data_IF_146729525222
#
_entry.id   IF_146729525222
#
_cell.length_a   1.000
_cell.length_b   1.000
_cell.length_c   1.000
_cell.angle_alpha   90.00
_cell.angle_beta   90.00
_cell.angle_gamma   90.00
#
_symmetry.space_group_name_H-M   'P 1'
#
loop_
_entity.id
_entity.type
_entity.pdbx_description
1 polymer ?
#
# COMPACT_ATOMS: atom_id res chain seq x y z
N UNK A 1 -17.16 31.09 -22.00
CA UNK A 1 -15.43 30.80 -22.69
C UNK A 1 -14.68 30.16 -21.79
N UNK A 2 -14.61 30.41 -20.40
CA UNK A 2 -12.92 30.27 -19.63
C UNK A 2 -13.32 28.35 -19.51
N UNK A 3 -14.51 28.05 -19.16
CA UNK A 3 -14.53 26.60 -19.16
C UNK A 3 -14.03 25.73 -20.62
N UNK A 4 -14.45 26.47 -21.28
CA UNK A 4 -14.44 25.35 -22.82
C UNK A 4 -12.51 25.80 -23.28
N UNK A 5 -12.02 26.57 -22.76
CA UNK A 5 -11.01 26.65 -22.79
C UNK A 5 -10.17 25.67 -21.78
N UNK A 6 -10.15 25.95 -20.80
CA UNK A 6 -9.81 24.54 -19.87
C UNK A 6 -9.64 23.39 -20.40
N UNK A 7 -11.10 22.70 -20.71
CA UNK A 7 -11.15 21.27 -21.31
C UNK A 7 -10.66 21.37 -22.90
N UNK A 8 -10.50 21.70 -23.55
CA UNK A 8 -9.47 22.31 -24.76
C UNK A 8 -7.68 22.27 -24.31
N UNK A 9 -7.57 22.67 -22.95
CA UNK A 9 -6.02 22.61 -22.44
C UNK A 9 -6.38 20.82 -22.21
N UNK A 10 -6.62 20.75 -21.11
CA UNK A 10 -7.12 19.32 -20.60
C UNK A 10 -6.97 17.92 -21.79
N UNK A 11 -7.43 18.26 -22.70
CA UNK A 11 -7.77 17.22 -24.35
C UNK A 11 -6.14 17.31 -24.57
N UNK A 12 -5.77 18.61 -24.66
CA UNK A 12 -4.22 18.75 -25.57
C UNK A 12 -3.43 18.25 -24.44
N UNK A 13 -3.22 18.00 -23.51
CA UNK A 13 -2.11 17.65 -22.70
C UNK A 13 -2.53 16.44 -21.81
N UNK A 14 -4.10 15.60 -22.21
CA UNK A 14 -4.25 14.35 -22.40
C UNK A 14 -3.33 12.76 -22.60
N UNK A 15 -2.72 13.54 -24.04
CA UNK A 15 -1.70 12.16 -24.23
C UNK A 15 -0.50 12.45 -23.29
N UNK A 16 -0.18 13.30 -22.79
CA UNK A 16 1.22 13.06 -21.83
C UNK A 16 0.81 13.30 -20.68
N UNK A 17 -0.20 13.48 -20.53
CA UNK A 17 -0.66 12.62 -19.05
C UNK A 17 -0.73 10.84 -18.87
N UNK A 18 -1.00 10.63 -20.14
CA UNK A 18 -1.10 8.60 -20.62
C UNK A 18 0.24 8.75 -20.18
N UNK A 19 0.85 9.36 -20.74
CA UNK A 19 2.38 8.70 -21.08
C UNK A 19 2.99 8.46 -19.54
N UNK A 20 3.05 9.43 -18.78
CA UNK A 20 3.53 9.93 -17.57
C UNK A 20 2.57 8.56 -16.74
N UNK A 21 1.04 8.59 -16.88
CA UNK A 21 0.53 7.38 -16.10
C UNK A 21 1.15 6.73 -16.49
N UNK A 22 1.50 5.90 -17.55
CA UNK A 22 1.69 4.56 -17.73
C UNK A 22 3.30 4.57 -17.10
N UNK A 23 4.21 5.36 -17.33
CA UNK A 23 5.36 4.71 -16.70
C UNK A 23 5.01 4.74 -15.13
N UNK A 24 4.00 5.31 -14.25
CA UNK A 24 3.92 5.37 -12.85
C UNK A 24 3.34 3.91 -12.76
N UNK A 25 2.33 3.53 -13.62
CA UNK A 25 2.17 1.78 -13.55
C UNK A 25 3.25 1.18 -13.75
N UNK A 26 3.88 1.18 -14.96
CA UNK A 26 4.82 0.11 -14.54
C UNK A 26 6.48 0.08 -13.24
N UNK A 27 6.37 1.43 -13.09
CA UNK A 27 7.14 1.67 -11.58
C UNK A 27 6.50 0.74 -10.91
N UNK A 28 5.04 1.06 -10.35
CA UNK A 28 4.62 0.72 -9.42
C UNK A 28 4.63 -1.39 -9.35
N UNK A 29 3.99 -1.69 -10.85
CA UNK A 29 3.97 -2.93 -10.91
C UNK A 29 5.24 -3.57 -10.53
N UNK A 30 6.68 -2.85 -10.98
CA UNK A 30 7.80 -3.58 -9.89
C UNK A 30 7.80 -3.93 -8.42
N UNK A 31 7.57 -2.40 -8.25
CA UNK A 31 7.13 -2.51 -6.51
C UNK A 31 6.28 -3.23 -6.29
N UNK A 32 5.03 -3.79 -6.76
CA UNK A 32 3.82 -4.39 -6.29
C UNK A 32 4.56 -5.77 -6.23
N UNK A 33 5.48 -6.13 -7.10
CA UNK A 33 5.75 -7.68 -7.37
C UNK A 33 6.85 -8.15 -6.18
N UNK A 34 7.73 -6.98 -6.07
CA UNK A 34 8.53 -7.10 -5.33
C UNK A 34 8.23 -7.08 -3.31
N UNK A 35 7.25 -6.33 -3.22
CA UNK A 35 6.94 -6.17 -2.50
C UNK A 35 5.70 -6.85 -1.74
N UNK A 36 5.01 -7.68 -2.55
CA UNK A 36 4.22 -8.86 -2.29
C UNK A 36 5.41 -10.51 -2.17
N UNK A 37 6.64 -10.50 -2.92
CA UNK A 37 7.62 -11.12 -2.29
C UNK A 37 8.33 -11.06 -0.63
N UNK A 38 8.12 -10.00 -0.52
CA UNK A 38 8.53 -9.73 0.63
C UNK A 38 7.95 -9.63 1.70
N UNK A 39 6.67 -9.05 1.53
CA UNK A 39 5.75 -8.99 2.49
C UNK A 39 4.22 -9.64 2.33
N UNK A 40 4.37 -10.89 1.46
CA UNK A 40 3.12 -11.81 1.37
C UNK A 40 2.89 -12.44 2.86
N UNK A 41 1.14 -12.10 3.26
CA UNK A 41 0.91 -12.84 4.28
C UNK A 41 1.44 -11.81 5.70
N UNK A 42 2.45 -11.27 5.75
CA UNK A 42 2.98 -10.81 6.99
C UNK A 42 1.90 -9.45 7.65
N UNK A 43 0.83 -9.00 7.22
CA UNK A 43 -0.33 -8.47 7.22
C UNK A 43 -1.79 -9.01 6.73
N UNK A 44 -2.65 -9.32 7.76
CA UNK A 44 -3.89 -9.69 7.10
C UNK A 44 -4.80 -8.87 7.09
N UNK A 45 -6.03 -8.68 6.27
CA UNK A 45 -7.27 -7.66 6.00
C UNK A 45 -8.54 -8.85 6.76
N UNK A 46 -8.38 -8.30 7.75
CA UNK A 46 -9.74 -9.07 7.92
C UNK A 46 -11.40 -8.27 7.85
N UNK A 47 -12.22 -8.54 7.70
CA UNK A 47 -13.98 -8.14 7.60
C UNK A 47 -14.19 -7.63 9.17
N UNK A 48 -14.98 -6.41 8.47
CA UNK A 48 -15.77 -5.80 9.39
C UNK A 48 -16.07 -6.21 10.49
N UNK A 49 -16.79 -7.59 9.82
CA UNK A 49 -18.16 -8.53 11.04
C UNK A 49 -17.26 -9.90 11.87
N UNK A 50 -15.79 -10.04 11.22
CA UNK A 50 -14.85 -11.09 11.91
C UNK A 50 -14.00 -10.82 13.65
N UNK A 51 -15.18 -11.39 14.38
CA UNK A 51 -14.85 -11.58 15.50
C UNK A 51 -13.83 -12.23 16.34
N UNK A 52 -12.47 -12.51 14.84
CA UNK A 52 -11.04 -12.84 15.49
C UNK A 52 -10.61 -11.71 16.23
N UNK A 53 -10.25 -12.33 17.45
CA UNK A 53 -9.12 -11.43 18.56
C UNK A 53 -7.72 -11.01 17.29
N UNK A 54 -7.23 -11.61 16.42
CA UNK A 54 -5.86 -11.29 15.64
C UNK A 54 -6.44 -10.10 14.66
N UNK A 55 -7.78 -9.57 14.76
CA UNK A 55 -7.98 -8.64 13.57
C UNK A 55 -7.38 -7.32 14.41
N UNK A 56 -7.70 -7.42 15.74
CA UNK A 56 -6.76 -5.90 16.44
C UNK A 56 -5.01 -6.00 16.48
N UNK A 57 -4.62 -6.70 15.94
CA UNK A 57 -3.29 -6.67 15.52
C UNK A 57 -2.80 -7.01 13.64
N UNK A 58 -4.16 -6.85 12.69
CA UNK A 58 -3.98 -7.56 11.55
C UNK A 58 -2.69 -8.77 11.37
N UNK A 59 -3.13 -9.93 12.20
CA UNK A 59 -2.70 -10.73 12.18
C UNK A 59 -1.50 -11.24 12.27
N UNK A 60 -0.57 -10.66 13.10
CA UNK A 60 0.58 -10.39 12.97
C UNK A 60 0.91 -9.41 14.91
N UNK A 61 1.65 -10.63 15.73
CA UNK A 61 1.69 -9.49 16.83
C UNK A 61 2.38 -8.71 17.65
N UNK A 62 3.05 -8.48 16.06
CA UNK A 62 4.14 -7.20 16.20
C UNK A 62 3.53 -5.91 15.91
N UNK A 63 2.42 -5.75 15.21
CA UNK A 63 1.27 -5.14 15.03
C UNK A 63 0.63 -4.62 16.68
N UNK A 64 0.41 -5.36 17.18
CA UNK A 64 -0.20 -5.55 18.41
C UNK A 64 0.46 -3.98 19.62
N UNK A 65 -0.78 -3.05 19.20
CA UNK A 65 -0.55 -1.48 20.16
C UNK A 65 0.12 -0.37 19.58
N UNK A 66 0.22 -0.76 17.84
CA UNK A 66 0.27 0.39 16.80
C UNK A 66 -0.25 0.82 16.38
N UNK A 67 -0.13 2.12 16.01
CA UNK A 67 -1.20 3.31 15.38
C UNK A 67 -1.49 2.67 14.11
N UNK A 68 -0.80 1.70 13.24
CA UNK A 68 -0.91 0.71 12.16
C UNK A 68 -2.41 0.52 12.37
N UNK A 69 -2.24 -0.42 13.83
CA UNK A 69 -3.76 -1.66 13.56
C UNK A 69 -4.67 -0.90 14.93
N UNK A 70 -4.65 0.08 15.06
CA UNK A 70 -5.36 0.63 15.79
C UNK A 70 -6.25 2.19 14.80
N UNK A 71 -5.70 2.35 13.87
CA UNK A 71 -6.26 2.72 12.61
C UNK A 71 -6.77 1.98 11.80
N UNK A 72 -7.25 0.78 11.89
CA UNK A 72 -7.38 -0.11 10.82
C UNK A 72 -6.63 -0.43 9.78
N UNK A 73 -5.34 0.19 9.07
CA UNK A 73 -5.17 0.10 8.18
C UNK A 73 -4.14 -1.45 7.70
N UNK A 74 -5.21 -2.64 8.05
CA UNK A 74 -4.71 -4.25 7.93
C UNK A 74 -5.29 -4.66 6.65
N UNK A 75 -6.07 -3.54 5.70
CA UNK A 75 -6.27 -3.45 4.18
C UNK A 75 -5.01 -3.01 3.38
N UNK A 76 -4.51 -2.31 4.00
CA UNK A 76 -2.80 -1.89 3.16
C UNK A 76 -1.54 -3.24 3.45
N UNK A 77 -1.75 -3.67 2.52
CA UNK A 77 -1.20 -4.99 2.46
C UNK A 77 -0.46 -5.61 0.64
N UNK A 78 0.32 -6.10 0.85
CA UNK A 78 0.94 -6.68 -0.40
C UNK A 78 0.85 -8.19 -0.35
N UNK A 79 -0.79 -8.82 -0.11
CA UNK A 79 -1.41 -10.16 -0.04
C UNK A 79 -1.45 -10.03 -1.84
N UNK A 80 -2.28 -9.28 -2.26
CA UNK A 80 -2.73 -9.07 -3.87
C UNK A 80 -2.09 -8.20 -4.92
N UNK A 81 -2.05 -8.17 -5.92
CA UNK A 81 -1.70 -6.98 -6.80
C UNK A 81 -2.71 -5.73 -6.48
N UNK A 82 -3.48 -5.69 -6.44
CA UNK A 82 -4.51 -4.77 -5.96
C UNK A 82 -4.74 -3.82 -5.18
N UNK A 83 -4.21 -5.02 -3.63
CA UNK A 83 -3.99 -4.47 -2.42
C UNK A 83 -2.79 -3.59 -2.68
N UNK A 84 -1.45 -4.52 -3.21
CA UNK A 84 -0.38 -3.93 -3.50
C UNK A 84 -0.15 -2.28 -4.02
N UNK A 85 -1.06 -2.34 -5.54
CA UNK A 85 -1.22 -0.67 -5.71
C UNK A 85 -1.78 0.16 -5.21
N UNK A 86 -2.97 0.10 -4.42
CA UNK A 86 -3.10 0.76 -3.69
C UNK A 86 -2.44 1.51 -2.15
N UNK A 87 -1.73 0.33 -1.75
CA UNK A 87 -1.11 0.88 -0.58
C UNK A 87 0.55 1.71 -0.77
N UNK A 88 0.87 1.50 -2.35
CA UNK A 88 1.70 2.00 -3.65
C UNK A 88 1.58 3.31 -3.73
N UNK A 89 0.09 3.24 -4.06
CA UNK A 89 -0.20 4.54 -4.40
C UNK A 89 -0.57 5.50 -2.73
N UNK A 90 -0.99 4.99 -1.84
CA UNK A 90 -0.96 5.48 -0.77
C UNK A 90 0.31 6.45 0.01
N UNK A 91 1.33 5.66 -0.39
CA UNK A 91 2.94 5.92 -0.07
C UNK A 91 3.17 6.85 -0.93
N UNK A 92 2.70 7.28 -2.36
CA UNK A 92 3.00 8.01 -3.13
C UNK A 92 2.31 9.69 -3.06
N UNK A 93 0.88 9.48 -2.66
CA UNK A 93 0.35 10.66 -1.72
C UNK A 93 0.76 11.54 -0.15
N UNK A 94 2.01 10.65 0.19
CA UNK A 94 2.38 11.18 1.22
C UNK A 94 1.83 11.96 2.76
N UNK A 95 0.41 11.57 2.61
CA UNK A 95 -0.32 11.57 3.87
C UNK A 95 0.33 11.33 5.01
N UNK A 96 -0.11 9.56 4.88
CA UNK A 96 0.25 9.14 6.08
C UNK A 96 1.58 7.63 5.96
N UNK A 97 2.34 7.76 5.00
CA UNK A 97 3.23 6.79 4.81
C UNK A 97 4.21 6.41 6.03
N UNK A 98 4.45 7.19 6.86
CA UNK A 98 5.58 6.53 8.24
C UNK A 98 4.85 5.80 9.06
N UNK A 99 3.88 5.65 9.34
CA UNK A 99 2.82 4.38 9.78
C UNK A 99 2.79 3.44 9.11
N UNK A 100 2.91 3.59 7.96
CA UNK A 100 3.30 2.04 6.56
C UNK A 100 4.85 1.91 6.74
N UNK A 101 5.24 2.44 6.66
CA UNK A 101 6.60 2.19 6.84
C UNK A 101 7.47 1.59 8.22
N UNK A 102 6.84 2.29 9.25
CA UNK A 102 7.26 1.51 10.39
C UNK A 102 7.02 0.20 10.41
N UNK A 103 5.73 -0.78 9.89
CA UNK A 103 5.62 -1.73 10.20
C UNK A 103 6.08 -2.57 8.59
N UNK A 104 6.94 -1.87 7.79
CA UNK A 104 7.83 -2.21 6.96
C UNK A 104 8.76 -2.84 7.39
N UNK A 105 9.58 -1.76 7.93
CA UNK A 105 10.71 -1.75 9.02
C UNK A 105 10.79 -3.23 9.88
N UNK A 106 9.83 -2.91 10.86
CA UNK A 106 9.67 -3.77 11.66
C UNK A 106 9.94 -5.34 11.13
N UNK A 107 9.03 -5.79 9.79
CA UNK A 107 8.78 -6.78 9.39
C UNK A 107 9.91 -7.37 8.87
N UNK A 108 10.67 -6.29 8.03
CA UNK A 108 12.37 -6.65 7.21
C UNK A 108 13.05 -6.55 8.88
N UNK A 109 13.10 -6.22 10.00
CA UNK A 109 14.08 -6.81 10.74
C UNK A 109 14.27 -8.16 11.15
N UNK A 110 12.67 -8.57 11.15
CA UNK A 110 12.32 -9.70 11.65
C UNK A 110 12.95 -11.16 10.34
N UNK A 111 12.38 -10.70 8.71
CA UNK A 111 13.73 -11.11 8.08
C UNK A 111 15.17 -11.40 7.90
N UNK A 112 15.74 -10.67 8.52
CA UNK A 112 17.08 -10.26 9.09
C UNK A 112 17.49 -11.25 10.29
N UNK A 113 16.71 -11.29 11.33
CA UNK A 113 16.51 -11.89 12.42
C UNK A 113 16.65 -13.29 12.45
N UNK A 114 15.38 -14.05 11.92
CA UNK A 114 15.06 -14.99 11.83
C UNK A 114 15.43 -15.82 10.51
N UNK A 115 16.55 -16.36 10.21
CA UNK A 115 17.41 -17.11 8.97
C UNK A 115 17.02 -18.51 8.91
N UNK A 116 15.42 -18.98 9.89
CA UNK A 116 15.03 -20.74 9.91
C UNK A 116 13.68 -20.35 9.88
N UNK A 117 12.62 -20.19 9.04
CA UNK A 117 11.37 -20.84 8.80
C UNK A 117 10.82 -21.94 7.96
#
# INVERSE_FOLDING_TARGET
VRFRAIINTLIRIGPAILTFGQLIIVVYYIFAMVGMELFKGKVQSYSLDSTDPAKAYCGNPLLKGTDFAKLDYCKNNFNNVVSSFVLLFELTVVNQWHDILSVGRKTINLLIEDPHS
#
